data_IF_941614623139
#
_entry.id   IF_941614623139
#
_cell.length_a   1.000
_cell.length_b   1.000
_cell.length_c   1.000
_cell.angle_alpha   90.00
_cell.angle_beta   90.00
_cell.angle_gamma   90.00
#
_symmetry.space_group_name_H-M   'P 1'
#
loop_
_entity.id
_entity.type
_entity.pdbx_description
1 polymer ?
#
# COMPACT_ATOMS: atom_id res chain seq x y z
N UNK A 1 -4.95 -25.88 -1.26
CA UNK A 1 -3.69 -25.69 0.05
C UNK A 1 -2.06 -25.91 -0.08
N UNK A 2 -2.43 -26.90 -1.60
CA UNK A 2 -0.90 -26.96 -1.20
C UNK A 2 0.14 -25.67 -1.51
N UNK A 3 -0.42 -24.72 -3.19
CA UNK A 3 -0.51 -23.58 -3.57
C UNK A 3 0.06 -22.74 -2.42
N UNK A 4 -1.11 -22.46 -1.14
CA UNK A 4 -0.74 -21.54 -0.17
C UNK A 4 0.43 -21.99 0.47
N UNK A 5 0.78 -23.25 1.10
CA UNK A 5 1.97 -23.22 1.41
C UNK A 5 2.83 -23.34 0.93
N UNK A 6 3.35 -23.28 -0.31
CA UNK A 6 4.42 -23.21 -0.64
C UNK A 6 4.46 -21.38 -1.16
N UNK A 7 3.53 -20.12 -1.38
CA UNK A 7 3.30 -19.12 -1.13
C UNK A 7 4.41 -18.69 0.16
N UNK A 8 3.48 -19.00 1.22
CA UNK A 8 3.61 -18.88 2.70
C UNK A 8 5.02 -19.28 3.30
N UNK A 9 5.56 -20.05 2.74
CA UNK A 9 7.29 -20.37 2.98
C UNK A 9 8.06 -19.38 1.88
N UNK A 10 7.63 -19.02 0.86
CA UNK A 10 7.98 -17.85 -0.37
C UNK A 10 8.09 -16.60 0.91
N UNK A 11 7.08 -16.01 1.25
CA UNK A 11 7.07 -15.00 1.82
C UNK A 11 7.80 -14.80 3.31
N UNK A 12 7.60 -16.12 3.82
CA UNK A 12 8.09 -16.56 4.89
C UNK A 12 9.93 -16.15 4.76
N UNK A 13 10.42 -16.86 3.91
CA UNK A 13 12.03 -16.65 3.17
C UNK A 13 12.16 -14.99 3.15
N UNK A 14 11.10 -14.55 2.20
CA UNK A 14 11.47 -13.24 1.81
C UNK A 14 11.34 -12.08 3.55
N UNK A 15 10.44 -12.32 4.02
CA UNK A 15 10.11 -11.68 5.60
C UNK A 15 11.55 -11.56 6.48
N UNK A 16 12.58 -12.89 6.13
CA UNK A 16 13.56 -13.48 6.93
C UNK A 16 14.85 -13.11 6.48
N UNK A 17 14.80 -12.50 5.02
CA UNK A 17 16.22 -12.18 4.07
C UNK A 17 16.91 -10.88 5.02
N UNK A 18 17.93 -10.99 4.53
CA UNK A 18 18.86 -10.06 5.54
C UNK A 18 19.70 -9.10 4.41
N UNK A 19 19.55 -8.94 3.67
CA UNK A 19 19.96 -8.62 2.45
C UNK A 19 19.02 -8.12 0.92
N UNK A 20 19.22 -6.91 -0.12
CA UNK A 20 18.76 -6.99 -0.95
C UNK A 20 18.21 -7.71 -1.90
N UNK A 21 17.32 -7.95 -2.43
CA UNK A 21 17.47 -8.75 -3.82
C UNK A 21 18.56 -8.30 -4.93
N UNK A 22 18.66 -9.45 -5.79
CA UNK A 22 19.67 -8.92 -7.28
C UNK A 22 18.77 -8.35 -8.20
N UNK A 23 19.84 -7.26 -8.98
CA UNK A 23 19.23 -7.00 -10.07
C UNK A 23 18.49 -7.77 -10.62
N UNK A 24 18.81 -9.26 -11.02
CA UNK A 24 18.25 -10.37 -11.91
C UNK A 24 17.11 -10.45 -11.76
N UNK A 25 17.45 -11.09 -10.11
CA UNK A 25 15.88 -11.29 -9.52
C UNK A 25 14.73 -10.52 -9.55
N UNK A 26 14.87 -9.43 -9.61
CA UNK A 26 13.82 -7.95 -8.94
C UNK A 26 13.31 -7.64 -10.41
N UNK A 27 14.35 -7.80 -11.30
CA UNK A 27 13.81 -7.07 -12.91
C UNK A 27 12.65 -8.09 -13.44
N UNK A 28 13.23 -9.36 -13.21
CA UNK A 28 12.09 -10.59 -13.87
C UNK A 28 10.50 -10.34 -13.33
N UNK A 29 10.61 -10.19 -11.84
CA UNK A 29 9.41 -9.88 -10.94
C UNK A 29 9.01 -8.59 -11.60
N UNK A 30 9.64 -7.31 -11.82
CA UNK A 30 9.27 -6.38 -12.17
C UNK A 30 8.43 -6.77 -13.74
N UNK A 31 9.46 -7.21 -14.64
CA UNK A 31 8.69 -7.17 -15.75
C UNK A 31 7.30 -8.52 -15.87
N UNK A 32 6.94 -9.28 -14.50
CA UNK A 32 6.02 -10.06 -14.83
C UNK A 32 4.52 -9.64 -14.05
N UNK A 33 5.49 -8.30 -13.18
CA UNK A 33 3.69 -7.46 -12.39
C UNK A 33 3.87 -6.38 -13.33
N UNK A 34 4.66 -5.67 -14.38
CA UNK A 34 4.06 -4.65 -15.25
C UNK A 34 3.40 -5.24 -16.15
N UNK A 35 3.71 -6.45 -16.95
CA UNK A 35 3.13 -7.24 -17.80
C UNK A 35 1.54 -7.58 -17.60
N UNK A 36 1.27 -7.99 -15.97
CA UNK A 36 -0.16 -8.48 -15.09
C UNK A 36 -0.58 -6.95 -15.32
N UNK A 37 -0.24 -5.70 -14.69
CA UNK A 37 -0.69 -4.67 -14.56
C UNK A 37 -1.11 -3.49 -15.65
N UNK A 38 -0.24 -3.86 -16.51
CA UNK A 38 -0.47 -3.03 -17.95
C UNK A 38 -1.66 -3.88 -19.15
N UNK A 39 -1.96 -4.88 -18.74
CA UNK A 39 -3.13 -5.44 -19.48
C UNK A 39 -4.22 -5.03 -19.24
N UNK A 40 -5.09 -4.44 -20.29
CA UNK A 40 -6.39 -3.97 -20.41
C UNK A 40 -7.30 -5.06 -20.12
N UNK A 41 -6.93 -6.10 -20.38
CA UNK A 41 -8.02 -7.78 -19.76
C UNK A 41 -8.09 -7.61 -18.83
N UNK A 42 -7.50 -7.29 -17.47
CA UNK A 42 -7.51 -6.99 -16.23
C UNK A 42 -8.37 -6.43 -15.54
N UNK A 43 -9.80 -7.31 -15.90
CA UNK A 43 -11.68 -6.44 -15.96
C UNK A 43 -11.46 -5.94 -14.42
N UNK A 44 -10.58 -5.89 -13.17
CA UNK A 44 -11.39 -5.28 -12.18
C UNK A 44 -10.43 -3.81 -12.10
N UNK A 45 -9.88 -3.63 -13.28
CA UNK A 45 -9.03 -2.17 -13.63
C UNK A 45 -9.94 -1.63 -14.65
N UNK A 46 -11.02 -0.37 -14.17
CA UNK A 46 -11.54 0.28 -15.18
C UNK A 46 -10.67 0.88 -16.23
N UNK A 47 -10.95 1.09 -17.68
CA UNK A 47 -9.68 1.80 -18.16
C UNK A 47 -10.09 3.12 -18.03
N UNK A 48 -8.66 4.27 -18.49
CA UNK A 48 -9.16 5.65 -18.56
C UNK A 48 -9.40 5.50 -19.90
N UNK A 49 -9.68 7.28 -20.07
CA UNK A 49 -10.06 7.51 -21.26
C UNK A 49 -9.01 7.81 -22.96
N UNK A 50 -7.40 7.26 -22.16
CA UNK A 50 -6.55 6.57 -23.41
C UNK A 50 -6.51 5.51 -23.12
N UNK A 51 -7.62 4.47 -23.00
CA UNK A 51 -7.69 3.19 -22.48
C UNK A 51 -6.32 2.51 -22.07
N UNK A 52 -6.01 3.07 -21.43
CA UNK A 52 -5.19 2.52 -20.29
C UNK A 52 -5.53 1.69 -18.99
N UNK A 53 -5.10 1.06 -18.67
CA UNK A 53 -5.82 0.90 -17.03
C UNK A 53 -5.48 1.93 -16.01
N UNK A 54 -7.15 2.18 -15.70
CA UNK A 54 -7.11 3.95 -15.07
C UNK A 54 -6.72 3.64 -13.52
N UNK A 55 -6.81 4.87 -12.58
CA UNK A 55 -6.51 4.74 -10.84
C UNK A 55 -7.17 4.11 -10.16
N UNK A 56 -8.42 3.04 -10.50
CA UNK A 56 -9.22 2.83 -10.06
C UNK A 56 -9.13 1.27 -9.99
N UNK A 57 -9.37 0.55 -8.80
CA UNK A 57 -9.28 -0.48 -8.66
C UNK A 57 -11.05 -0.91 -8.13
N UNK A 58 -11.49 -2.49 -8.97
CA UNK A 58 -12.69 -2.50 -8.32
C UNK A 58 -12.41 -4.14 -7.50
N UNK A 59 -12.97 -3.90 -6.40
CA UNK A 59 -12.74 -5.16 -5.70
C UNK A 59 -14.11 -6.26 -5.76
N UNK A 60 -14.15 -7.52 -5.54
CA UNK A 60 -15.18 -8.25 -5.73
C UNK A 60 -16.14 -8.23 -4.59
N UNK A 61 -17.34 -7.73 -5.15
CA UNK A 61 -18.53 -7.33 -4.27
C UNK A 61 -18.90 -8.09 -3.02
N UNK A 62 -19.25 -7.89 -1.81
CA UNK A 62 -19.90 -8.95 -1.13
C UNK A 62 -19.05 -9.67 -0.32
N UNK A 63 -17.64 -9.41 -0.32
CA UNK A 63 -17.05 -10.40 -0.17
C UNK A 63 -16.31 -9.52 1.50
N UNK A 64 -15.34 -10.18 2.29
CA UNK A 64 -14.83 -9.71 3.31
C UNK A 64 -13.55 -9.23 2.68
N UNK A 65 -13.22 -8.14 3.64
CA UNK A 65 -11.99 -7.29 3.21
C UNK A 65 -10.88 -6.92 4.02
N UNK A 66 -10.20 -7.20 3.41
CA UNK A 66 -8.71 -6.62 4.78
C UNK A 66 -8.40 -5.60 4.02
N UNK A 67 -7.94 -4.48 5.52
CA UNK A 67 -7.42 -3.09 4.72
C UNK A 67 -5.93 -3.32 5.40
N UNK A 68 -5.07 -3.26 4.87
CA UNK A 68 -3.47 -3.48 5.72
C UNK A 68 -2.87 -1.60 4.81
N UNK A 69 -2.73 -1.32 6.30
CA UNK A 69 -2.18 0.50 6.25
C UNK A 69 -0.64 0.67 5.33
N UNK A 70 -0.44 2.04 5.96
CA UNK A 70 1.23 1.92 5.32
C UNK A 70 2.12 0.68 5.91
N UNK A 71 2.93 0.17 5.05
CA UNK A 71 3.84 -0.66 5.09
C UNK A 71 5.24 -0.43 5.46
N UNK A 72 5.66 0.63 5.05
CA UNK A 72 7.34 1.16 5.08
C UNK A 72 8.33 0.22 5.59
N UNK A 73 8.72 -0.97 4.70
CA UNK A 73 9.57 -1.69 4.96
C UNK A 73 9.09 -2.98 6.13
N UNK A 74 8.09 -2.99 6.65
CA UNK A 74 7.75 -3.51 7.81
C UNK A 74 7.02 -5.17 6.99
N UNK A 75 7.99 -6.11 6.80
CA UNK A 75 8.15 -7.02 6.43
C UNK A 75 7.05 -8.31 7.33
N UNK A 76 7.63 -8.47 8.55
CA UNK A 76 7.01 -9.03 9.47
C UNK A 76 4.97 -8.39 9.64
N UNK A 77 4.83 -7.02 9.67
CA UNK A 77 3.17 -6.91 9.78
C UNK A 77 2.92 -7.53 8.30
N UNK A 78 3.18 -7.22 7.20
CA UNK A 78 2.55 -7.96 5.89
C UNK A 78 2.60 -9.33 6.21
N UNK A 79 3.35 -10.00 6.38
CA UNK A 79 3.32 -11.37 6.60
C UNK A 79 2.42 -11.59 7.74
N UNK A 80 2.08 -11.14 9.01
CA UNK A 80 1.22 -11.83 10.09
C UNK A 80 -0.34 -10.98 9.29
N UNK A 81 -0.28 -9.97 8.80
CA UNK A 81 -1.77 -9.39 8.50
C UNK A 81 -2.80 -10.83 7.15
N UNK A 82 -1.44 -11.12 6.86
CA UNK A 82 -2.09 -12.28 5.33
C UNK A 82 -2.30 -14.01 6.13
N UNK A 83 -1.24 -14.14 7.38
CA UNK A 83 -1.47 -15.44 8.00
C UNK A 83 -2.14 -15.69 8.98
N UNK A 84 -2.31 -14.81 9.88
CA UNK A 84 -3.13 -15.04 11.13
C UNK A 84 -4.54 -15.21 10.43
N UNK A 85 -5.54 -15.86 11.68
CA UNK A 85 -6.53 -16.16 11.16
C UNK A 85 -7.47 -14.89 12.00
N UNK A 86 -7.60 -14.21 10.83
CA UNK A 86 -8.40 -12.94 11.56
C UNK A 86 -10.06 -12.63 10.85
N UNK A 87 -10.31 -13.72 10.10
CA UNK A 87 -11.72 -13.76 9.45
C UNK A 87 -12.19 -15.17 9.84
N UNK A 88 -13.29 -15.36 10.50
CA UNK A 88 -14.29 -16.57 11.40
C UNK A 88 -13.03 -17.71 11.11
N UNK A 89 -11.94 -17.02 11.59
CA UNK A 89 -10.59 -18.40 12.36
C UNK A 89 -10.10 -19.16 11.25
N UNK A 90 -10.20 -17.94 10.00
CA UNK A 90 -9.30 -17.98 8.54
C UNK A 90 -9.00 -17.21 8.50
N UNK A 91 -7.36 -17.25 7.78
CA UNK A 91 -6.24 -16.02 7.16
C UNK A 91 -6.49 -15.59 6.25
N UNK A 92 -6.40 -14.67 5.28
CA UNK A 92 -6.20 -14.10 4.42
C UNK A 92 -6.34 -14.82 3.00
N UNK A 93 -4.83 -15.15 2.97
CA UNK A 93 -3.95 -15.89 2.09
C UNK A 93 -4.98 -17.20 1.92
N UNK A 94 -5.91 -18.22 2.92
CA UNK A 94 -6.94 -19.18 2.75
C UNK A 94 -7.86 -18.97 1.64
N UNK A 95 -8.76 -17.14 2.43
CA UNK A 95 -10.18 -16.75 1.80
C UNK A 95 -9.32 -16.08 0.23
N UNK A 96 -8.84 -15.58 -0.22
CA UNK A 96 -8.19 -15.16 -1.60
C UNK A 96 -8.00 -16.44 -2.17
N UNK A 97 -7.25 -17.84 -1.98
CA UNK A 97 -7.00 -18.70 -2.86
C UNK A 97 -8.61 -19.40 -2.64
N UNK A 98 -9.47 -18.93 -1.96
CA UNK A 98 -10.71 -19.87 -2.37
C UNK A 98 -11.94 -18.86 -3.53
N UNK A 99 -11.24 -17.46 -3.75
CA UNK A 99 -11.71 -15.98 -3.88
C UNK A 99 -13.03 -15.49 -3.35
N UNK A 100 -12.71 -16.08 -1.77
CA UNK A 100 -14.05 -15.54 -0.81
C UNK A 100 -13.21 -14.09 0.02
N UNK A 101 -12.70 -13.40 -0.09
CA UNK A 101 -11.64 -12.34 0.29
C UNK A 101 -10.89 -11.39 -0.37
N UNK A 102 -10.86 -10.04 0.11
CA UNK A 102 -10.32 -9.41 -1.33
C UNK A 102 -9.15 -8.88 -0.14
N UNK A 103 -8.22 -8.52 -0.52
CA UNK A 103 -6.94 -7.70 0.62
C UNK A 103 -6.95 -6.08 -0.39
N UNK A 104 -6.28 -5.13 0.37
CA UNK A 104 -6.07 -3.87 -0.10
C UNK A 104 -5.29 -3.29 0.83
N UNK A 105 -3.88 -3.06 0.52
CA UNK A 105 -3.09 -2.27 0.74
C UNK A 105 -3.22 -0.84 0.33
N UNK A 106 -2.89 0.14 1.53
CA UNK A 106 -3.01 1.74 1.48
C UNK A 106 -2.30 2.08 0.49
N UNK A 107 -1.11 1.34 0.46
CA UNK A 107 0.66 1.80 0.08
C UNK A 107 1.82 1.92 0.80
N UNK A 108 2.72 2.94 0.44
CA UNK A 108 3.86 3.17 1.12
C UNK A 108 4.45 1.89 1.49
N UNK A 109 5.38 1.09 0.72
CA UNK A 109 5.93 0.16 1.02
C UNK A 109 7.70 0.46 1.15
N UNK A 110 7.88 1.95 0.87
CA UNK A 110 9.28 2.34 0.97
C UNK A 110 9.41 3.30 2.20
N UNK A 111 10.43 3.60 2.17
CA UNK A 111 10.87 4.59 3.51
C UNK A 111 10.36 4.20 5.23
N UNK A 112 11.50 3.34 6.01
CA UNK A 112 10.79 3.09 7.31
C UNK A 112 10.58 4.42 8.12
N UNK A 113 10.00 4.42 9.36
CA UNK A 113 9.74 5.05 9.78
C UNK A 113 10.28 5.46 10.97
N UNK A 114 9.37 5.92 12.12
CA UNK A 114 10.21 6.42 13.21
C UNK A 114 11.24 5.49 14.06
N UNK A 115 10.47 4.24 14.15
CA UNK A 115 11.73 2.98 14.87
C UNK A 115 13.03 3.11 13.87
N UNK A 116 13.03 3.25 12.97
CA UNK A 116 14.66 2.88 11.85
C UNK A 116 15.16 4.34 11.77
N UNK A 117 14.69 5.72 12.23
CA UNK A 117 15.51 6.98 12.52
C UNK A 117 17.04 6.73 12.47
N UNK A 118 16.97 6.03 13.39
CA UNK A 118 19.10 5.71 13.60
C UNK A 118 19.95 5.08 12.85
N UNK A 119 18.75 4.26 12.25
CA UNK A 119 19.37 3.85 10.70
C UNK A 119 19.57 4.42 9.91
N UNK A 120 18.12 5.43 9.35
CA UNK A 120 18.35 6.75 8.83
C UNK A 120 19.72 7.54 8.65
N UNK A 121 19.75 8.05 9.80
CA UNK A 121 21.24 8.55 9.75
C UNK A 121 22.08 8.01 9.60
N UNK A 122 22.50 6.85 10.07
CA UNK A 122 23.81 5.71 10.09
C UNK A 122 23.61 5.86 8.12
N UNK A 123 22.63 5.35 7.13
CA UNK A 123 22.63 5.48 6.38
C UNK A 123 23.16 6.83 5.55
N UNK A 124 22.65 7.98 6.14
CA UNK A 124 23.07 9.67 5.34
C UNK A 124 24.59 9.12 5.95
N UNK A 125 25.24 9.36 6.84
CA UNK A 125 26.96 8.86 6.76
C UNK A 125 27.33 8.55 5.46
N UNK A 126 26.87 7.28 5.22
CA UNK A 126 27.36 6.10 4.33
C UNK A 126 26.91 7.18 2.74
N UNK A 127 25.87 7.52 2.43
CA UNK A 127 25.47 8.39 1.60
C UNK A 127 26.42 9.37 1.25
N UNK A 128 26.75 10.19 2.55
CA UNK A 128 28.17 11.24 2.20
C UNK A 128 29.18 10.72 1.66
N UNK A 129 29.85 9.63 2.51
CA UNK A 129 30.92 8.94 1.60
C UNK A 129 30.94 8.41 0.61
N UNK A 130 29.74 8.33 -0.54
CA UNK A 130 29.52 7.63 -1.79
C UNK A 130 29.24 6.17 -1.56
N UNK A 131 28.70 6.11 0.23
CA UNK A 131 28.37 4.49 0.34
C UNK A 131 29.50 3.38 0.35
N UNK A 132 31.08 3.55 0.61
CA UNK A 132 32.08 3.02 0.78
C UNK A 132 31.76 1.75 1.62
N UNK A 133 31.15 2.69 2.99
CA UNK A 133 30.01 1.19 3.62
C UNK A 133 28.68 1.47 3.50
N UNK A 134 28.03 0.68 3.58
CA UNK A 134 26.94 0.56 3.00
C UNK A 134 26.00 -0.22 3.99
N UNK A 135 26.01 -0.81 5.08
CA UNK A 135 25.20 -1.61 6.12
C UNK A 135 24.08 -0.91 6.03
N UNK A 136 24.11 0.02 6.69
CA UNK A 136 22.62 0.74 7.33
C UNK A 136 21.99 1.04 6.20
N UNK A 137 22.32 1.35 4.84
CA UNK A 137 21.48 1.86 3.56
C UNK A 137 20.80 0.21 3.32
N UNK A 138 22.18 -0.86 3.00
CA UNK A 138 21.31 -2.22 2.95
C UNK A 138 20.22 -2.64 3.64
N UNK A 139 20.63 -1.82 4.99
CA UNK A 139 19.22 -2.87 5.55
C UNK A 139 17.89 -2.32 5.39
N UNK A 140 18.09 -1.00 4.84
CA UNK A 140 16.83 -0.24 4.58
C UNK A 140 16.34 -0.68 3.40
N UNK A 141 17.26 -1.07 2.03
CA UNK A 141 17.26 -1.31 0.88
C UNK A 141 16.34 -3.04 0.86
N UNK A 142 16.97 -3.52 1.99
CA UNK A 142 16.66 -4.81 2.42
C UNK A 142 15.06 -4.69 3.00
N UNK A 143 14.75 -4.02 3.50
CA UNK A 143 13.41 -4.19 3.98
C UNK A 143 12.21 -3.91 3.16
N UNK A 144 12.69 -2.74 2.47
CA UNK A 144 11.89 -2.62 1.77
C UNK A 144 11.53 -2.77 0.30
N UNK A 145 12.80 -3.59 -0.05
CA UNK A 145 12.50 -4.52 -1.68
C UNK A 145 12.23 -5.82 -1.08
N UNK A 146 12.81 -6.31 -0.38
CA UNK A 146 12.23 -7.64 -0.20
C UNK A 146 10.50 -7.79 0.37
N UNK A 147 10.29 -6.32 0.95
CA UNK A 147 8.48 -6.62 1.25
C UNK A 147 7.86 -6.40 -0.23
N UNK A 148 8.23 -5.48 -1.41
CA UNK A 148 8.10 -5.22 -2.84
C UNK A 148 7.91 -6.57 -3.28
N UNK A 149 9.04 -7.89 -2.97
CA UNK A 149 9.01 -8.73 -3.48
C UNK A 149 7.70 -9.83 -2.73
N UNK A 150 7.29 -9.52 -1.92
CA UNK A 150 6.22 -10.21 -1.08
C UNK A 150 5.16 -10.22 -1.60
N UNK A 151 4.69 -8.56 -1.57
CA UNK A 151 3.49 -7.80 -2.59
C UNK A 151 3.54 -8.31 -3.94
N UNK A 152 4.51 -8.37 -4.78
CA UNK A 152 4.65 -9.54 -6.22
C UNK A 152 3.93 -10.52 -6.39
N UNK A 153 4.26 -11.52 -5.05
CA UNK A 153 4.49 -13.12 -5.02
C UNK A 153 3.06 -12.99 -4.62
N UNK A 154 2.19 -11.86 -4.15
CA UNK A 154 0.84 -12.39 -3.52
C UNK A 154 -0.02 -11.41 -5.00
N UNK A 155 -0.05 -10.51 -5.28
CA UNK A 155 0.02 -10.13 -6.32
C UNK A 155 -0.41 -10.87 -8.01
N UNK A 156 0.65 -11.77 -8.08
CA UNK A 156 1.16 -12.49 -9.29
C UNK A 156 0.31 -13.83 -9.21
N UNK A 157 0.04 -14.12 -7.39
CA UNK A 157 -0.87 -15.64 -7.30
C UNK A 157 -2.74 -15.11 -7.60
N UNK A 158 -2.93 -13.82 -7.10
CA UNK A 158 -4.12 -13.54 -6.15
C UNK A 158 -4.49 -12.23 -7.34
N UNK A 159 -4.50 -12.16 -8.27
CA UNK A 159 -4.33 -10.69 -9.09
C UNK A 159 -5.74 -10.09 -8.93
N UNK A 160 -7.12 -10.88 -8.91
CA UNK A 160 -8.31 -10.49 -9.07
C UNK A 160 -8.51 -10.05 -7.66
N UNK A 161 -8.48 -10.20 -6.13
CA UNK A 161 -8.41 -10.09 -4.89
C UNK A 161 -7.26 -9.45 -4.13
N UNK A 162 -5.97 -9.52 -4.94
CA UNK A 162 -5.40 -8.46 -4.04
C UNK A 162 -4.52 -7.34 -4.44
N UNK A 163 -4.66 -6.23 -3.81
CA UNK A 163 -4.35 -5.06 -4.51
C UNK A 163 -3.59 -4.05 -3.56
N UNK A 164 -2.47 -3.46 -4.10
CA UNK A 164 -1.49 -2.40 -3.81
C UNK A 164 -1.66 -1.15 -4.34
N UNK A 165 -2.27 -0.19 -3.43
CA UNK A 165 -2.15 1.25 -4.24
C UNK A 165 -0.79 1.61 -3.95
N UNK A 166 -1.10 2.69 -4.92
CA UNK A 166 -0.11 4.02 -4.58
C UNK A 166 0.16 4.99 -3.37
N UNK A 167 0.87 4.80 -2.84
CA UNK A 167 1.10 5.93 -2.11
C UNK A 167 2.15 7.00 -2.53
N UNK A 168 2.17 8.05 -1.55
CA UNK A 168 3.76 9.16 -1.38
C UNK A 168 4.97 8.53 -1.41
N UNK A 169 5.29 7.48 -0.72
CA UNK A 169 6.29 6.62 -0.44
C UNK A 169 6.79 6.22 -2.04
N UNK A 170 5.94 5.71 -3.22
CA UNK A 170 6.07 5.04 -4.30
C UNK A 170 6.65 5.94 -5.34
N UNK A 171 7.88 6.52 -5.10
CA UNK A 171 8.39 7.77 -6.44
C UNK A 171 10.24 7.71 -6.28
N UNK A 172 10.62 5.89 -6.38
CA UNK A 172 11.69 5.56 -6.70
C UNK A 172 12.57 6.79 -7.17
N UNK A 173 12.50 7.12 -8.29
CA UNK A 173 12.95 8.20 -8.93
C UNK A 173 13.35 9.57 -7.95
N UNK A 174 12.15 9.85 -6.73
CA UNK A 174 12.51 11.21 -5.95
C UNK A 174 12.34 12.26 -6.98
N UNK A 175 11.43 11.87 -7.62
CA UNK A 175 10.75 13.20 -8.86
C UNK A 175 9.95 14.19 -8.37
N UNK A 176 9.61 15.53 -9.06
CA UNK A 176 9.06 16.63 -8.95
C UNK A 176 8.48 16.73 -10.19
N UNK A 177 6.98 16.44 -9.98
CA UNK A 177 5.81 16.73 -10.88
C UNK A 177 5.21 15.64 -10.84
N UNK A 178 3.97 15.21 -11.74
CA UNK A 178 3.21 14.34 -11.76
C UNK A 178 1.89 14.46 -10.95
N UNK A 179 2.55 15.25 -9.75
CA UNK A 179 1.34 15.13 -8.56
C UNK A 179 2.74 13.72 -7.81
N UNK A 180 3.57 13.70 -8.32
CA UNK A 180 4.71 13.84 -7.02
C UNK A 180 6.19 14.24 -6.65
N UNK A 181 6.32 14.23 -4.81
CA UNK A 181 7.43 15.02 -4.17
C UNK A 181 8.15 14.37 -3.96
N UNK A 182 9.33 14.98 -3.93
CA UNK A 182 10.55 14.26 -3.09
C UNK A 182 10.48 14.22 -1.90
N UNK A 183 10.76 12.97 -1.64
CA UNK A 183 10.61 12.35 0.44
C UNK A 183 11.49 12.75 0.68
N UNK A 184 11.57 13.34 2.24
CA UNK A 184 11.96 13.67 3.05
C UNK A 184 11.22 13.69 4.17
N UNK A 185 11.72 12.88 5.20
CA UNK A 185 11.31 13.15 6.65
C UNK A 185 12.20 13.00 7.72
N UNK A 186 13.20 12.13 8.05
CA UNK A 186 14.86 12.27 9.04
C UNK A 186 16.01 12.89 8.11
N UNK A 187 15.71 12.51 7.17
CA UNK A 187 17.81 12.91 6.26
C UNK A 187 17.49 13.07 4.81
N UNK A 188 17.37 12.53 3.58
CA UNK A 188 17.27 12.41 2.56
C UNK A 188 16.66 11.31 1.79
N UNK A 189 15.75 10.92 2.51
CA UNK A 189 15.77 9.52 2.34
C UNK A 189 15.12 9.32 0.89
N UNK A 190 14.39 9.97 -0.10
CA UNK A 190 14.05 9.73 -1.41
C UNK A 190 15.52 9.52 -2.61
N UNK A 191 16.06 11.02 -2.04
CA UNK A 191 17.41 11.00 -3.13
C UNK A 191 18.45 9.82 -2.90
N UNK A 192 18.41 9.78 -1.22
CA UNK A 192 19.68 8.22 -1.05
C UNK A 192 19.26 6.88 -1.46
N UNK A 193 18.10 6.62 -1.65
CA UNK A 193 17.28 5.23 -2.41
C UNK A 193 17.18 5.39 -3.77
N UNK A 194 16.69 6.62 -4.17
CA UNK A 194 17.21 6.97 -5.98
C UNK A 194 19.00 6.31 -6.48
N UNK A 195 19.70 6.99 -5.54
CA UNK A 195 20.96 6.82 -6.11
C UNK A 195 21.75 5.69 -5.55
N UNK A 196 21.23 4.93 -4.24
CA UNK A 196 21.36 3.76 -3.78
C UNK A 196 20.83 2.47 -5.27
N UNK A 197 19.38 2.80 -5.43
CA UNK A 197 19.23 1.70 -6.81
C UNK A 197 19.91 1.88 -8.03
N UNK A 198 20.25 3.23 -8.49
CA UNK A 198 21.26 3.05 -9.63
C UNK A 198 22.57 2.87 -9.13
N UNK A 199 23.45 2.93 -8.37
CA UNK A 199 24.39 2.06 -8.03
C UNK A 199 24.75 0.90 -8.23
N UNK A 200 23.56 0.42 -7.24
CA UNK A 200 23.87 -1.09 -6.87
C UNK A 200 22.65 -2.06 -7.44
N UNK A 201 21.65 -1.57 -8.00
CA UNK A 201 21.06 -2.31 -8.90
C UNK A 201 20.88 -1.82 -10.68
N UNK A 202 21.55 -0.72 -10.81
CA UNK A 202 21.05 -0.04 -12.14
C UNK A 202 20.36 0.80 -12.44
N UNK A 203 20.46 1.29 -13.68
CA UNK A 203 19.67 2.47 -14.46
C UNK A 203 18.19 1.73 -15.05
N UNK A 204 18.68 0.46 -15.65
CA UNK A 204 17.50 -0.38 -15.84
C UNK A 204 16.68 -0.69 -14.47
N UNK A 205 17.26 -1.46 -13.69
CA UNK A 205 15.92 -1.63 -12.60
C UNK A 205 15.33 -0.58 -11.82
N UNK A 206 16.16 0.84 -12.08
CA UNK A 206 15.11 2.28 -11.47
C UNK A 206 14.28 2.31 -12.12
N UNK A 207 14.40 1.89 -13.37
CA UNK A 207 13.51 2.64 -14.81
C UNK A 207 12.27 1.59 -14.53
N UNK A 208 12.37 0.60 -14.58
CA UNK A 208 11.28 -0.83 -13.96
C UNK A 208 10.92 -0.08 -13.15
N UNK A 209 11.14 -0.07 -11.68
CA UNK A 209 10.57 0.32 -10.30
C UNK A 209 9.76 1.76 -10.45
N UNK A 210 9.81 2.63 -11.58
CA UNK A 210 9.62 4.07 -11.61
C UNK A 210 8.07 3.09 -12.48
N UNK A 211 8.22 2.40 -13.77
CA UNK A 211 7.28 1.85 -14.84
C UNK A 211 6.02 1.17 -13.28
N UNK A 212 6.79 0.46 -12.75
CA UNK A 212 5.90 -0.29 -12.19
C UNK A 212 5.28 0.62 -11.22
N UNK A 213 5.55 1.53 -10.19
CA UNK A 213 4.95 2.62 -9.74
C UNK A 213 3.96 3.53 -9.97
N UNK A 214 3.93 4.32 -11.77
CA UNK A 214 3.32 4.39 -12.28
C UNK A 214 2.28 3.57 -12.87
N UNK A 215 1.82 2.62 -12.78
CA UNK A 215 0.95 1.59 -13.20
C UNK A 215 -0.02 1.28 -11.78
N UNK A 216 0.87 1.57 -10.11
CA UNK A 216 -0.36 1.59 -9.29
C UNK A 216 -1.71 2.12 -9.64
N UNK A 217 -2.78 1.24 -9.04
CA UNK A 217 -4.18 2.36 -8.57
C UNK A 217 -3.67 3.47 -7.57
N UNK A 218 -4.63 4.56 -8.17
CA UNK A 218 -5.08 5.23 -6.55
C UNK A 218 -5.91 4.92 -5.43
N UNK A 219 -7.32 4.50 -5.99
CA UNK A 219 -7.87 3.59 -4.61
C UNK A 219 -8.48 2.37 -5.34
N UNK A 220 -9.05 1.99 -4.67
CA UNK A 220 -10.24 0.61 -4.52
C UNK A 220 -11.38 1.11 -4.45
N UNK A 221 -12.61 0.41 -4.55
CA UNK A 221 -14.00 0.74 -5.16
C UNK A 221 -14.15 -0.91 -4.13
N UNK A 222 -15.09 -0.82 -2.90
CA UNK A 222 -15.23 -2.04 -2.24
C UNK A 222 -16.99 -1.78 -2.29
N UNK A 223 -17.55 -3.24 -1.51
CA UNK A 223 -19.05 -2.65 -1.51
C UNK A 223 -19.55 -1.91 0.00
N UNK A 224 -19.49 -0.43 -0.79
CA UNK A 224 -19.65 0.44 0.27
C UNK A 224 -18.79 1.34 1.07
N UNK A 225 -17.80 0.96 0.74
CA UNK A 225 -16.35 1.39 1.16
C UNK A 225 -15.33 2.13 -0.27
N UNK A 226 -14.61 3.09 0.24
CA UNK A 226 -13.12 3.16 -0.80
C UNK A 226 -11.95 3.26 0.14
N UNK A 227 -10.50 2.55 -0.55
CA UNK A 227 -9.43 2.56 0.05
C UNK A 227 -8.80 3.98 -0.71
N UNK A 228 -7.90 4.79 0.23
CA UNK A 228 -7.51 5.60 -0.69
C UNK A 228 -5.85 5.63 0.01
N UNK A 229 -4.70 6.19 -0.36
CA UNK A 229 -3.43 6.44 0.48
C UNK A 229 -3.90 7.54 1.51
N UNK A 230 -4.15 8.75 1.03
CA UNK A 230 -4.21 9.65 1.92
C UNK A 230 -5.77 9.70 2.12
N UNK A 231 -6.35 11.31 3.14
CA UNK A 231 -7.38 11.28 2.78
C UNK A 231 -7.96 12.60 1.31
N UNK A 232 -8.56 11.90 0.78
CA UNK A 232 -9.14 12.56 -0.37
C UNK A 232 -9.49 14.44 -0.08
N UNK A 233 -8.27 15.50 -0.83
CA UNK A 233 -8.15 16.45 -0.92
C UNK A 233 -9.31 17.48 -0.85
N UNK A 234 -10.20 16.95 -1.80
CA UNK A 234 -11.76 17.67 -2.08
C UNK A 234 -12.57 16.30 -2.56
N UNK A 235 -13.68 16.30 -2.82
CA UNK A 235 -14.49 15.66 -3.97
C UNK A 235 -14.09 15.33 -5.08
N UNK A 236 -13.71 14.06 -5.22
CA UNK A 236 -13.52 13.15 -6.50
C UNK A 236 -14.77 12.49 -6.71
N UNK A 237 -15.06 12.97 -8.45
CA UNK A 237 -15.65 11.87 -9.09
C UNK A 237 -15.28 10.32 -9.27
N UNK A 238 -15.88 9.81 -9.13
CA UNK A 238 -15.01 8.45 -10.33
C UNK A 238 -14.70 8.15 -11.02
N UNK A 239 -14.94 9.02 -11.86
CA UNK A 239 -14.62 9.37 -13.59
C UNK A 239 -13.03 10.35 -13.24
N UNK A 240 -12.64 11.06 -12.60
CA UNK A 240 -11.80 11.31 -12.32
C UNK A 240 -10.63 10.60 -11.30
N UNK A 241 -11.11 9.96 -10.75
CA UNK A 241 -9.79 8.41 -10.09
C UNK A 241 -9.81 8.14 -10.91
N UNK A 242 -10.88 7.18 -11.94
CA UNK A 242 -10.10 6.54 -13.15
C UNK A 242 -8.99 6.77 -14.04
N UNK A 243 -9.64 8.60 -14.72
CA UNK A 243 -8.42 9.29 -15.04
C UNK A 243 -7.15 9.71 -14.73
N UNK A 244 -6.52 10.12 -13.49
CA UNK A 244 -6.19 10.36 -12.23
C UNK A 244 -4.31 10.30 -12.84
N UNK A 245 -4.51 9.42 -13.58
CA UNK A 245 -2.77 9.51 -14.23
C UNK A 245 -3.03 10.86 -15.15
N UNK A 246 -3.79 11.68 -15.58
CA UNK A 246 -4.02 12.79 -16.80
C UNK A 246 -4.01 14.07 -15.78
N UNK A 247 -4.31 13.87 -14.48
CA UNK A 247 -4.02 15.31 -13.77
C UNK A 247 -3.75 15.03 -12.44
N UNK A 248 -2.28 15.71 -12.10
CA UNK A 248 -1.64 15.70 -11.31
C UNK A 248 -2.52 16.27 -9.57
N UNK A 249 -3.15 17.09 -9.68
CA UNK A 249 -4.06 17.44 -8.44
C UNK A 249 -5.07 16.34 -8.13
N UNK A 250 -5.21 15.10 -8.96
CA UNK A 250 -6.05 14.34 -8.61
C UNK A 250 -4.84 12.87 -7.61
N UNK A 251 -3.82 12.69 -8.73
CA UNK A 251 -3.02 12.04 -8.24
C UNK A 251 -2.03 12.67 -6.41
N UNK A 252 -2.34 14.00 -6.62
CA UNK A 252 -1.84 14.82 -5.04
C UNK A 252 -2.92 14.44 -4.15
N UNK A 253 -4.08 14.88 -4.66
CA UNK A 253 -5.14 14.85 -3.45
C UNK A 253 -5.87 13.59 -3.08
N UNK A 254 -5.08 12.58 -3.26
CA UNK A 254 -5.08 11.38 -3.31
C UNK A 254 -3.93 10.50 -2.48
N UNK A 255 -2.43 11.16 -2.50
CA UNK A 255 -1.40 10.71 -2.12
C UNK A 255 -0.96 11.83 -1.04
N UNK A 256 -0.88 13.07 -1.05
CA UNK A 256 -0.32 14.32 -0.09
C UNK A 256 -0.97 14.85 0.96
N UNK A 257 -2.35 14.65 1.31
CA UNK A 257 -3.43 15.52 1.44
C UNK A 257 -2.74 15.22 3.12
N UNK A 258 -2.31 16.55 3.80
CA UNK A 258 -2.16 16.02 5.38
C UNK A 258 -3.26 16.45 6.17
N UNK A 259 -3.36 15.97 7.09
CA UNK A 259 -4.29 15.73 8.20
C UNK A 259 -4.83 17.63 8.54
N UNK A 260 -5.95 17.61 8.30
CA UNK A 260 -6.67 19.02 8.28
C UNK A 260 -6.33 20.07 7.14
N UNK A 261 -6.02 19.24 6.05
CA UNK A 261 -5.82 19.97 4.90
C UNK A 261 -6.76 19.95 3.78
N UNK A 262 -8.04 18.44 3.95
CA UNK A 262 -8.95 18.49 3.05
C UNK A 262 -10.03 19.14 3.20
N UNK A 263 -10.66 20.14 2.33
CA UNK A 263 -11.85 20.43 2.26
C UNK A 263 -12.76 19.78 3.03
N UNK A 264 -13.17 20.64 3.77
CA UNK A 264 -14.86 20.33 4.68
C UNK A 264 -15.73 19.18 3.37
N UNK A 265 -16.48 18.34 3.61
CA UNK A 265 -16.74 17.38 2.85
C UNK A 265 -16.33 16.40 1.62
N UNK A 266 -15.23 16.77 1.79
CA UNK A 266 -14.10 15.92 0.17
C UNK A 266 -14.82 14.37 0.64
N UNK A 267 -14.83 13.92 1.51
CA UNK A 267 -14.55 12.63 1.67
C UNK A 267 -16.55 12.15 1.23
N UNK A 268 -17.64 12.85 1.94
CA UNK A 268 -18.66 12.57 1.29
C UNK A 268 -18.79 12.78 0.32
N UNK A 269 -18.74 14.04 -0.73
CA UNK A 269 -18.75 13.88 -1.56
C UNK A 269 -18.22 13.34 -3.00
N UNK A 270 -16.80 12.55 -2.26
CA UNK A 270 -15.95 11.29 -2.95
C UNK A 270 -17.22 10.62 -2.70
N UNK A 271 -17.70 10.08 -2.00
CA UNK A 271 -18.40 9.03 -1.53
C UNK A 271 -19.27 8.56 -1.95
N UNK A 272 -20.40 9.56 -1.82
CA UNK A 272 -21.71 9.79 -2.95
C UNK A 272 -21.82 9.95 -4.34
N UNK A 273 -20.31 10.36 -4.83
CA UNK A 273 -19.84 10.09 -6.20
C UNK A 273 -20.10 8.49 -6.78
N UNK A 274 -19.54 7.91 -5.57
CA UNK A 274 -19.42 6.30 -5.91
C UNK A 274 -20.90 5.30 -5.37
N UNK A 275 -21.46 5.77 -4.24
CA UNK A 275 -22.41 4.97 -3.57
C UNK A 275 -23.50 6.18 -3.50
N UNK A 276 -24.05 6.90 -4.26
CA UNK A 276 -25.27 7.97 -4.45
C UNK A 276 -26.17 7.98 -3.48
N UNK A 277 -26.54 6.30 -3.10
CA UNK A 277 -27.95 5.71 -2.62
C UNK A 277 -27.59 5.37 -0.98
N UNK A 278 -26.44 5.17 -0.28
CA UNK A 278 -26.12 4.96 0.84
C UNK A 278 -24.95 5.62 1.58
N UNK A 279 -25.55 6.19 2.38
CA UNK A 279 -25.81 7.05 3.48
C UNK A 279 -24.41 6.74 4.59
N UNK A 280 -24.52 5.05 4.63
CA UNK A 280 -23.44 4.13 5.51
C UNK A 280 -21.73 4.01 5.35
N UNK A 281 -21.81 4.82 3.43
CA UNK A 281 -20.53 4.59 3.43
C UNK A 281 -19.24 5.17 3.97
N UNK A 282 -17.91 4.57 4.15
CA UNK A 282 -16.89 4.83 4.62
C UNK A 282 -15.71 4.78 3.60
N UNK A 283 -14.93 6.13 3.60
CA UNK A 283 -13.58 5.79 3.18
C UNK A 283 -12.57 5.16 3.77
N UNK A 284 -11.36 4.73 4.27
CA UNK A 284 -10.04 4.07 4.31
C UNK A 284 -8.99 4.86 3.99
N UNK A 285 -7.84 5.02 4.93
CA UNK A 285 -6.23 5.55 4.38
C UNK A 285 -5.81 5.46 5.61
N UNK A 286 -4.41 5.68 5.21
CA UNK A 286 -2.88 5.88 5.98
C UNK A 286 -2.54 6.68 5.82
N UNK A 287 -1.11 7.13 5.18
CA UNK A 287 -0.54 8.03 4.89
C UNK A 287 0.25 8.78 6.50
N UNK A 288 -0.83 9.42 7.12
CA UNK A 288 -0.74 9.97 8.36
C UNK A 288 -0.50 9.00 9.55
N UNK A 289 0.61 9.44 10.33
CA UNK A 289 0.44 8.79 11.78
C UNK A 289 -0.39 9.29 12.73
N UNK A 290 -1.31 7.90 12.95
CA UNK A 290 -2.47 8.18 14.22
C UNK A 290 -1.79 8.24 15.64
N UNK A 291 -2.76 8.84 16.89
CA UNK A 291 -1.51 8.34 18.28
C UNK A 291 -2.54 6.87 19.06
N UNK A 292 -3.66 7.07 18.21
CA UNK A 292 -4.20 5.46 18.88
C UNK A 292 -4.15 4.30 18.02
N UNK A 293 -5.38 3.49 17.74
CA UNK A 293 -5.54 2.72 16.64
C UNK A 293 -6.21 3.39 15.21
N UNK A 294 -6.60 4.34 15.73
CA UNK A 294 -7.45 4.94 14.49
C UNK A 294 -7.94 6.47 14.58
N UNK A 295 -7.92 7.15 13.58
CA UNK A 295 -8.45 8.67 13.62
C UNK A 295 -9.79 8.55 12.76
N UNK A 296 -10.76 9.25 13.67
CA UNK A 296 -11.96 9.38 12.55
C UNK A 296 -12.07 10.76 12.43
N UNK A 297 -12.33 11.21 10.65
CA UNK A 297 -12.14 12.83 10.22
C UNK A 297 -13.21 12.62 9.19
N UNK A 298 -13.23 13.82 9.01
CA UNK A 298 -14.52 14.27 7.84
C UNK A 298 -15.78 13.92 8.25
N UNK A 299 -15.96 13.73 9.07
CA UNK A 299 -17.34 13.73 9.53
C UNK A 299 -18.02 12.03 9.90
N UNK A 300 -16.54 11.65 10.62
CA UNK A 300 -16.89 10.43 10.69
C UNK A 300 -16.66 9.16 9.55
N UNK A 301 -16.50 9.60 8.30
CA UNK A 301 -16.44 9.28 7.08
C UNK A 301 -15.08 8.97 6.46
N UNK A 302 -14.29 9.18 7.09
CA UNK A 302 -12.96 8.69 6.92
C UNK A 302 -12.26 8.28 8.06
N UNK A 303 -11.90 6.68 8.22
CA UNK A 303 -10.81 5.79 9.17
C UNK A 303 -9.21 6.02 8.76
N UNK A 304 -8.88 6.77 9.62
CA UNK A 304 -7.35 6.92 9.29
C UNK A 304 -6.32 5.38 10.22
N UNK A 305 -6.07 4.75 9.45
CA UNK A 305 -5.38 3.59 10.35
C UNK A 305 -3.26 3.96 9.89
N UNK A 306 -2.76 4.51 10.31
CA UNK A 306 -1.43 3.94 10.40
C UNK A 306 -0.95 4.29 11.92
N UNK A 307 -0.21 3.44 11.72
CA UNK A 307 0.46 3.68 13.36
C UNK A 307 1.97 3.19 13.82
N UNK A 308 2.94 4.00 13.15
CA UNK A 308 4.38 3.21 12.89
C UNK A 308 4.84 2.55 13.88
N UNK A 309 4.35 1.56 14.34
CA UNK A 309 4.86 0.78 15.63
C UNK A 309 3.82 -0.29 15.45
N UNK A 310 2.67 -0.53 15.85
CA UNK A 310 1.79 -1.27 16.45
C UNK A 310 1.53 -1.73 14.77
N UNK A 311 1.32 -2.93 14.53
CA UNK A 311 0.53 -3.97 13.50
C UNK A 311 -1.31 -3.58 13.06
N UNK A 312 -1.59 -2.76 12.77
CA UNK A 312 -2.96 -2.69 13.03
C UNK A 312 -4.03 -2.37 11.26
N UNK A 313 -4.89 -3.27 11.31
CA UNK A 313 -5.64 -3.84 10.11
C UNK A 313 -7.31 -3.85 10.25
N UNK A 314 -7.69 -3.15 9.18
CA UNK A 314 -8.96 -2.95 9.10
C UNK A 314 -9.83 -4.33 8.27
N UNK A 315 -10.93 -4.50 9.00
CA UNK A 315 -11.48 -6.15 8.09
C UNK A 315 -13.07 -5.73 8.35
N UNK A 316 -13.37 -5.23 6.94
CA UNK A 316 -14.36 -4.76 6.21
C UNK A 316 -15.40 -6.31 6.30
N UNK A 317 -16.06 -6.48 7.07
CA UNK A 317 -17.45 -7.30 7.19
C UNK A 317 -18.40 -7.53 5.95
N UNK A 318 -19.31 -8.28 5.28
CA UNK A 318 -20.00 -8.67 4.22
C UNK A 318 -21.43 -7.82 4.80
N UNK A 319 -22.27 -6.57 4.58
CA UNK A 319 -23.22 -6.61 4.66
C UNK A 319 -23.06 -5.83 6.14
N UNK A 320 -22.30 -5.43 6.54
CA UNK A 320 -22.52 -4.57 8.01
C UNK A 320 -21.48 -3.68 7.92
N UNK A 321 -22.22 -2.54 8.97
CA UNK A 321 -21.71 -1.56 8.84
C UNK A 321 -20.32 -1.56 9.79
N UNK A 322 -19.56 -1.21 8.99
CA UNK A 322 -18.12 -0.95 9.86
C UNK A 322 -17.85 -0.27 11.28
N UNK A 323 -17.37 -1.10 12.17
CA UNK A 323 -17.20 -0.79 13.69
C UNK A 323 -15.83 -0.38 13.97
N UNK A 324 -15.22 0.77 13.70
CA UNK A 324 -13.56 0.99 14.07
C UNK A 324 -13.36 0.13 15.52
N UNK A 325 -13.71 0.23 16.25
CA UNK A 325 -13.20 -0.51 18.01
C UNK A 325 -13.55 -2.06 17.56
N UNK A 326 -14.62 -2.65 17.04
CA UNK A 326 -14.74 -4.41 16.55
C UNK A 326 -13.74 -4.61 15.60
N UNK A 327 -13.21 -3.66 14.49
CA UNK A 327 -12.93 -4.15 12.95
C UNK A 327 -11.30 -3.58 12.78
N UNK A 328 -10.94 -2.97 13.87
CA UNK A 328 -9.58 -2.81 13.60
C UNK A 328 -8.86 -3.51 14.63
N UNK A 329 -8.40 -4.47 14.53
CA UNK A 329 -7.29 -5.60 15.12
C UNK A 329 -5.93 -5.11 14.88
N UNK A 330 -5.38 -5.73 16.07
CA UNK A 330 -4.09 -5.44 16.30
C UNK A 330 -3.25 -7.01 16.71
N UNK A 331 -2.20 -6.99 15.75
CA UNK A 331 -1.45 -8.53 15.18
C UNK A 331 -0.14 -8.32 15.73
N UNK A 332 0.12 -7.64 16.82
CA UNK A 332 1.83 -7.63 17.03
C UNK A 332 1.29 -8.05 18.46
N UNK A 333 0.45 -8.23 19.30
CA UNK A 333 0.12 -8.82 20.71
C UNK A 333 -0.19 -10.41 20.46
N UNK A 334 0.23 -10.97 21.63
CA UNK A 334 0.14 -12.33 21.54
C UNK A 334 -1.30 -12.56 21.97
N UNK A 335 -2.59 -12.39 21.03
CA UNK A 335 -3.71 -12.66 21.23
C UNK A 335 -3.71 -14.39 21.37
N UNK A 336 -3.36 -15.18 22.39
CA UNK A 336 -4.22 -16.45 22.75
C UNK A 336 -4.48 -15.80 23.93
N UNK A 337 -4.42 -14.57 24.01
CA UNK A 337 -5.33 -14.00 25.59
C UNK A 337 -6.55 -13.49 25.24
N UNK A 338 -7.66 -13.63 25.49
CA UNK A 338 -8.86 -13.20 25.68
C UNK A 338 -9.94 -12.82 24.34
N UNK A 339 -10.86 -12.96 24.20
CA UNK A 339 -12.04 -12.31 24.23
C UNK A 339 -12.83 -12.55 25.35
N UNK A 340 -13.27 -11.01 25.69
CA UNK A 340 -13.88 -10.86 26.65
C UNK A 340 -15.18 -10.45 26.40
#
# INVERSE_FOLDING_TARGET
>A
MAVNQILIQKLKKLRDAKTPPGCDILEGELHTIIGLMSSPSWNVRPLDDSAAPGGLVRLEPNLPSLVIPDLHGRRDFFYRALTLPLYQGRNFLDLLAEKRGNVVCVGDAFHGEAPVRERWKAAYDEFLTGFRKRRAMNHEMADNLRLLQMIFSVMQEYPENFFFLKGNHENIDNELGRGNYPFRKFVNEGEMVKVWTRLFLGDNCLALLKQYENLLPLAAEGDGFLVTHAEPQRGFSRMEIINAYSDDDVLYGLTWTDNGEAQPGSVANTLDSFFPERTGSICFGGHRPVKGFFALRNEDRYVQINHPVAQLVAIVRRGEDFSPDEQIVRLDTDNTVRRG
#
